data_IF_794580204475
#
_entry.id   IF_794580204475
#
_cell.length_a   1.000
_cell.length_b   1.000
_cell.length_c   1.000
_cell.angle_alpha   90.00
_cell.angle_beta   90.00
_cell.angle_gamma   90.00
#
_symmetry.space_group_name_H-M   'P 1'
#
loop_
_entity.id
_entity.type
_entity.pdbx_description
1 polymer ?
#
# COMPACT_ATOMS: atom_id res chain seq x y z
N UNK A 1 17.34 -2.21 2.93
CA UNK A 1 16.95 -1.73 1.21
C UNK A 1 18.26 -1.28 0.80
N UNK A 2 18.23 -1.97 -0.30
CA UNK A 2 19.12 -1.53 -1.75
C UNK A 2 18.48 -0.85 -2.67
N UNK A 3 19.55 0.23 -3.30
CA UNK A 3 18.47 0.94 -4.63
C UNK A 3 18.87 -0.24 -6.02
N UNK A 4 18.35 0.37 -7.18
CA UNK A 4 18.68 -0.33 -8.39
C UNK A 4 17.87 0.69 -8.98
N UNK A 5 18.43 0.96 -10.19
CA UNK A 5 18.31 2.20 -11.29
C UNK A 5 17.18 0.84 -12.44
N UNK A 6 16.23 1.78 -12.82
CA UNK A 6 15.56 1.03 -13.98
C UNK A 6 16.75 0.48 -15.20
N UNK A 7 17.50 1.34 -15.10
CA UNK A 7 18.60 0.69 -16.76
C UNK A 7 19.30 -0.46 -16.63
N UNK A 8 19.48 -0.74 -14.66
CA UNK A 8 19.93 -2.08 -14.55
C UNK A 8 19.04 -3.25 -14.97
N UNK A 9 17.74 -3.21 -14.93
CA UNK A 9 17.06 -4.73 -15.60
C UNK A 9 17.58 -4.89 -16.60
N UNK A 10 17.96 -4.23 -17.46
CA UNK A 10 18.87 -4.36 -19.01
C UNK A 10 19.55 -5.72 -18.50
N UNK A 11 20.43 -5.25 -17.65
CA UNK A 11 21.34 -6.95 -17.06
C UNK A 11 20.90 -7.35 -16.02
N UNK A 12 19.83 -8.31 -17.01
CA UNK A 12 19.30 -9.86 -16.22
C UNK A 12 20.19 -10.27 -15.42
N UNK A 13 21.05 -11.02 -15.85
CA UNK A 13 21.97 -11.41 -14.56
C UNK A 13 22.58 -10.88 -13.46
N UNK A 14 22.56 -9.61 -13.94
CA UNK A 14 23.20 -8.90 -12.18
C UNK A 14 22.30 -8.46 -11.36
N UNK A 15 21.17 -8.15 -11.79
CA UNK A 15 19.80 -8.01 -11.40
C UNK A 15 19.23 -9.18 -10.74
N UNK A 16 19.31 -10.41 -10.99
CA UNK A 16 18.80 -11.45 -10.79
C UNK A 16 19.88 -11.87 -9.51
N UNK A 17 21.02 -11.94 -9.63
CA UNK A 17 21.80 -12.08 -8.34
C UNK A 17 21.75 -11.53 -7.55
N UNK A 18 21.70 -10.13 -7.52
CA UNK A 18 21.61 -9.10 -7.01
C UNK A 18 20.19 -9.31 -5.56
N UNK A 19 18.99 -9.73 -6.75
CA UNK A 19 17.81 -9.40 -5.71
C UNK A 19 17.68 -10.92 -4.89
N UNK A 20 18.48 -11.86 -5.44
CA UNK A 20 18.64 -12.96 -4.64
C UNK A 20 19.40 -12.85 -3.21
N UNK A 21 20.04 -11.98 -3.73
CA UNK A 21 21.47 -12.24 -2.23
C UNK A 21 20.49 -10.78 -1.39
N UNK A 22 19.84 -9.56 -1.98
CA UNK A 22 19.61 -8.57 -0.97
C UNK A 22 17.82 -8.96 -1.05
N UNK A 23 17.15 -10.23 -1.11
CA UNK A 23 16.32 -10.52 -0.68
C UNK A 23 15.51 -9.29 -1.42
N UNK A 24 15.22 -8.16 -1.33
CA UNK A 24 14.79 -7.03 -1.48
C UNK A 24 15.59 -5.94 -2.32
N UNK A 25 15.19 -5.09 -3.29
CA UNK A 25 15.65 -3.98 -3.81
C UNK A 25 14.24 -2.75 -3.70
N UNK A 26 14.92 -1.61 -4.06
CA UNK A 26 13.83 -0.37 -4.36
C UNK A 26 14.66 0.05 -5.48
N UNK A 27 13.67 0.00 -6.82
CA UNK A 27 13.38 0.58 -7.91
C UNK A 27 13.96 1.46 -8.18
N UNK A 28 14.25 2.34 -8.55
CA UNK A 28 13.99 3.73 -9.11
C UNK A 28 14.45 3.96 -10.49
N UNK A 29 13.80 5.12 -10.73
CA UNK A 29 14.13 5.91 -12.02
C UNK A 29 14.07 7.45 -12.07
N UNK A 30 15.01 7.66 -12.58
CA UNK A 30 15.38 9.17 -12.10
C UNK A 30 16.23 9.75 -10.91
N UNK A 31 16.41 8.62 -9.96
CA UNK A 31 16.41 9.11 -8.72
C UNK A 31 15.09 8.91 -7.93
N UNK A 32 14.10 8.72 -8.27
CA UNK A 32 12.95 8.81 -7.48
C UNK A 32 12.37 7.02 -7.53
N UNK A 33 12.14 6.75 -6.37
CA UNK A 33 11.72 5.57 -6.29
C UNK A 33 10.32 5.22 -6.94
N UNK A 34 10.31 4.04 -7.20
CA UNK A 34 9.19 3.47 -8.27
C UNK A 34 8.31 2.81 -7.87
N UNK A 35 9.43 1.84 -7.43
CA UNK A 35 8.33 0.40 -7.05
C UNK A 35 9.76 -0.65 -6.01
N UNK A 36 9.15 -1.92 -5.22
CA UNK A 36 9.81 -2.12 -4.69
C UNK A 36 9.76 -3.64 -5.11
N UNK A 37 10.82 -4.14 -5.42
CA UNK A 37 11.49 -6.17 -5.84
C UNK A 37 11.57 -6.54 -5.07
N UNK A 38 10.49 -7.86 -4.64
CA UNK A 38 10.67 -8.76 -3.72
C UNK A 38 11.41 -10.00 -4.53
N UNK A 39 12.61 -10.59 -4.01
CA UNK A 39 12.47 -12.21 -4.50
C UNK A 39 11.41 -12.58 -3.91
N UNK A 40 11.29 -13.78 -4.65
CA UNK A 40 10.44 -15.03 -4.89
C UNK A 40 11.26 -15.93 -4.53
N UNK A 41 11.25 -17.53 -3.63
CA UNK A 41 12.20 -18.07 -3.90
C UNK A 41 11.19 -19.47 -3.86
N UNK A 42 12.24 -20.17 -5.04
CA UNK A 42 10.84 -21.21 -5.69
C UNK A 42 10.29 -22.20 -4.34
N UNK A 43 10.26 -22.25 -3.08
CA UNK A 43 10.00 -23.24 -1.99
C UNK A 43 8.38 -21.85 -1.89
N UNK A 44 8.11 -20.50 -2.04
CA UNK A 44 7.17 -20.04 -1.50
C UNK A 44 6.46 -19.90 -2.70
N UNK A 45 5.10 -19.41 -2.35
CA UNK A 45 3.93 -18.99 -3.64
C UNK A 45 3.55 -17.89 -3.54
N UNK A 46 3.86 -17.29 -4.99
CA UNK A 46 3.64 -15.74 -4.61
C UNK A 46 2.70 -15.37 -4.93
N UNK A 47 1.05 -16.06 -4.66
CA UNK A 47 0.10 -15.19 -4.27
C UNK A 47 0.36 -15.07 -2.47
N UNK A 48 0.68 -16.11 -1.95
CA UNK A 48 0.52 -15.81 -0.41
C UNK A 48 1.59 -14.40 0.08
N UNK A 49 2.86 -14.21 -0.55
CA UNK A 49 3.39 -12.98 -0.17
C UNK A 49 2.41 -12.31 -1.04
N UNK A 50 1.63 -11.90 -2.42
CA UNK A 50 1.07 -10.63 -2.79
C UNK A 50 0.21 -10.66 -1.80
N UNK A 51 -1.07 -11.26 -1.05
CA UNK A 51 -1.63 -11.17 -0.08
C UNK A 51 -1.11 -10.55 1.26
N UNK A 52 0.23 -10.94 1.64
CA UNK A 52 0.81 -9.94 3.06
C UNK A 52 0.98 -8.96 2.43
N UNK A 53 1.53 -8.23 1.30
CA UNK A 53 1.79 -6.70 0.78
C UNK A 53 -0.09 -6.19 0.81
N UNK A 54 -0.57 -6.61 0.19
CA UNK A 54 -2.45 -6.29 0.47
C UNK A 54 -2.53 -6.13 1.95
N UNK A 55 -2.10 -6.90 2.79
CA UNK A 55 -2.68 -6.47 3.85
C UNK A 55 -2.32 -5.91 4.55
N UNK A 56 -0.99 -5.71 4.30
CA UNK A 56 0.13 -4.83 4.77
C UNK A 56 -0.27 -3.46 4.23
N UNK A 57 -0.64 -2.80 2.93
CA UNK A 57 -1.61 -1.62 2.51
C UNK A 57 -2.48 -1.47 2.98
N UNK A 58 -3.43 -2.13 3.31
CA UNK A 58 -4.69 -2.12 3.73
C UNK A 58 -4.78 -1.52 5.68
N UNK A 59 -3.50 -2.26 6.22
CA UNK A 59 -3.71 -1.36 7.20
C UNK A 59 -2.61 -0.14 7.59
N UNK A 60 -1.71 0.15 6.57
CA UNK A 60 -1.44 1.31 6.43
C UNK A 60 -2.70 2.61 6.35
N UNK A 61 -3.17 1.99 4.95
CA UNK A 61 -4.62 3.11 4.80
C UNK A 61 -5.48 3.22 6.15
N UNK A 62 -6.07 2.24 6.72
CA UNK A 62 -6.38 1.86 7.84
C UNK A 62 -5.97 3.08 8.96
N UNK A 63 -4.77 3.02 9.24
CA UNK A 63 -3.82 3.77 10.27
C UNK A 63 -4.04 5.07 9.57
N UNK A 64 -3.83 5.51 8.56
CA UNK A 64 -3.79 7.14 7.86
C UNK A 64 -5.03 7.89 8.31
N UNK A 65 -6.39 6.99 7.83
CA UNK A 65 -7.82 7.36 7.86
C UNK A 65 -8.14 7.90 9.47
N UNK A 66 -7.10 6.70 10.67
CA UNK A 66 -7.70 6.34 12.13
C UNK A 66 -6.83 8.07 12.42
N UNK A 67 -5.69 8.08 11.63
CA UNK A 67 -5.02 9.44 12.38
C UNK A 67 -6.07 10.64 11.71
N UNK A 68 -6.33 10.54 10.82
CA UNK A 68 -7.41 12.00 10.47
C UNK A 68 -8.34 12.46 11.44
N UNK A 69 -8.81 11.24 11.37
CA UNK A 69 -10.74 10.66 12.26
C UNK A 69 -10.13 11.80 13.67
N UNK A 70 -8.93 11.08 14.09
CA UNK A 70 -8.49 11.69 15.68
C UNK A 70 -7.50 13.13 15.41
N UNK A 71 -7.15 13.14 14.12
CA UNK A 71 -6.86 15.05 13.89
C UNK A 71 -8.28 15.75 13.77
N UNK A 72 -8.97 15.18 13.12
CA UNK A 72 -10.46 15.83 13.11
C UNK A 72 -10.91 15.74 14.18
N UNK A 73 -11.03 15.31 15.45
CA UNK A 73 -11.80 15.06 16.77
C UNK A 73 -13.16 14.44 16.18
N UNK A 74 -13.25 13.53 15.03
CA UNK A 74 -14.47 12.67 14.69
C UNK A 74 -14.02 11.18 15.22
N UNK A 75 -12.96 10.73 15.88
CA UNK A 75 -12.50 9.43 16.10
C UNK A 75 -13.41 8.76 17.31
N UNK A 76 -14.46 9.73 18.37
CA UNK A 76 -15.11 9.34 19.09
C UNK A 76 -16.73 9.55 18.63
N UNK A 77 -16.84 9.47 17.37
CA UNK A 77 -18.48 9.82 17.39
C UNK A 77 -19.22 8.98 17.79
N UNK A 78 -20.13 8.70 18.54
CA UNK A 78 -21.35 7.81 18.73
C UNK A 78 -21.72 7.38 17.40
N UNK A 79 -22.60 5.85 17.51
CA UNK A 79 -23.34 5.37 16.42
C UNK A 79 -24.09 6.34 16.04
N UNK A 80 -24.73 7.17 16.97
CA UNK A 80 -26.19 8.09 16.76
C UNK A 80 -25.70 9.14 15.85
N UNK A 81 -24.70 10.13 16.52
CA UNK A 81 -23.99 10.63 15.11
C UNK A 81 -23.34 10.22 13.80
N UNK A 82 -22.80 8.90 14.10
CA UNK A 82 -22.88 8.52 12.76
C UNK A 82 -24.32 7.80 11.89
N UNK A 83 -25.13 7.34 12.12
CA UNK A 83 -26.01 7.28 11.43
C UNK A 83 -26.90 8.26 11.14
N UNK A 84 -27.25 9.42 11.89
CA UNK A 84 -27.32 10.26 11.52
C UNK A 84 -26.46 11.02 10.18
N UNK A 85 -24.86 11.19 10.18
CA UNK A 85 -24.68 11.23 8.93
C UNK A 85 -24.42 10.76 7.79
N UNK A 86 -24.68 9.19 8.18
CA UNK A 86 -24.92 8.22 6.96
C UNK A 86 -26.53 8.49 6.51
N UNK A 87 -27.69 9.03 6.87
CA UNK A 87 -28.87 9.13 6.55
C UNK A 87 -28.61 10.69 5.59
N UNK A 88 -27.89 11.88 6.21
CA UNK A 88 -27.58 12.55 5.45
C UNK A 88 -27.06 12.78 4.31
N UNK A 89 -26.33 12.00 4.24
CA UNK A 89 -25.48 12.14 2.69
C UNK A 89 -26.39 11.08 1.79
N UNK A 90 -27.41 10.13 2.45
CA UNK A 90 -27.86 9.07 1.54
C UNK A 90 -29.31 9.94 0.95
N UNK A 91 -29.43 10.70 1.66
CA UNK A 91 -30.52 11.58 1.47
C UNK A 91 -30.11 12.73 0.33
N UNK A 92 -29.14 13.17 0.73
CA UNK A 92 -28.52 14.26 -1.11
C UNK A 92 -27.75 13.23 -1.29
N UNK A 93 -27.74 12.78 -1.53
CA UNK A 93 -27.33 11.74 -3.19
C UNK A 93 -28.79 11.01 -4.08
N UNK A 94 -30.07 10.69 -3.14
CA UNK A 94 -31.39 10.75 -3.59
C UNK A 94 -31.98 12.57 -4.62
N UNK A 95 -31.47 13.52 -3.46
CA UNK A 95 -31.86 14.65 -4.09
C UNK A 95 -31.17 15.47 -5.26
N UNK A 96 -30.06 14.94 -5.64
CA UNK A 96 -29.16 14.78 -6.53
C UNK A 96 -29.29 13.88 -8.41
N UNK A 97 -30.19 12.56 -8.08
CA UNK A 97 -30.63 12.38 -9.25
C UNK A 97 -31.30 12.46 -9.41
#
# INVERSE_FOLDING_TARGET
>A
MKLIAIKDLKQPRYFKRRLQTEKELLLTSDGNPVAILLNVESAEDPENILQSVRDARSRMALSRVREAARAADTSAMSLAEINREISATRQSRKSRR
#
